data_IF_361514329772
#
_entry.id   IF_361514329772
#
_cell.length_a   1.000
_cell.length_b   1.000
_cell.length_c   1.000
_cell.angle_alpha   90.00
_cell.angle_beta   90.00
_cell.angle_gamma   90.00
#
_symmetry.space_group_name_H-M   'P 1'
#
loop_
_entity.id
_entity.type
_entity.pdbx_description
1 polymer ?
#
# COMPACT_ATOMS: atom_id res chain seq x y z
N UNK A 1 29.78 14.72 22.75
CA UNK A 1 29.65 13.25 22.35
C UNK A 1 28.37 13.32 21.61
N UNK A 2 27.52 13.97 22.35
CA UNK A 2 25.82 13.86 21.94
C UNK A 2 25.65 15.00 20.57
N UNK A 3 26.62 16.02 20.14
CA UNK A 3 26.21 16.98 19.01
C UNK A 3 27.07 16.28 18.08
N UNK A 4 28.23 15.22 18.34
CA UNK A 4 28.57 14.76 17.71
C UNK A 4 27.79 13.51 16.74
N UNK A 5 27.01 12.98 18.38
CA UNK A 5 26.50 11.87 17.12
C UNK A 5 25.04 12.22 16.50
N UNK A 6 24.51 13.58 16.44
CA UNK A 6 23.21 14.02 16.04
C UNK A 6 24.03 14.18 14.71
N UNK A 7 25.33 15.24 14.46
CA UNK A 7 25.70 15.25 13.08
C UNK A 7 25.81 14.19 12.46
N UNK A 8 26.52 13.15 12.94
CA UNK A 8 26.36 11.77 12.38
C UNK A 8 25.53 11.23 11.77
N UNK A 9 24.89 11.18 12.54
CA UNK A 9 22.94 10.69 12.30
C UNK A 9 22.47 11.44 10.92
N UNK A 10 22.47 13.00 10.62
CA UNK A 10 22.28 13.91 9.79
C UNK A 10 22.82 13.80 9.07
N UNK A 11 24.05 13.37 9.15
CA UNK A 11 24.97 13.72 7.56
C UNK A 11 25.30 12.28 6.85
N UNK A 12 24.85 11.07 7.52
CA UNK A 12 24.50 10.11 7.31
C UNK A 12 26.79 9.67 7.23
N UNK A 13 27.30 10.34 8.41
CA UNK A 13 29.05 10.04 8.54
C UNK A 13 29.41 8.53 9.11
N UNK A 14 28.36 7.59 9.47
CA UNK A 14 28.53 6.27 9.76
C UNK A 14 27.88 5.43 8.90
N UNK A 15 27.43 6.07 7.92
CA UNK A 15 26.60 4.95 6.96
C UNK A 15 25.54 4.36 7.61
N UNK A 16 24.89 4.93 8.31
CA UNK A 16 23.75 4.31 9.15
C UNK A 16 22.09 4.45 8.02
N UNK A 17 22.14 5.12 7.15
CA UNK A 17 21.25 5.11 5.93
C UNK A 17 21.89 3.84 5.15
N UNK A 18 23.07 3.90 5.18
CA UNK A 18 23.41 2.13 3.80
C UNK A 18 23.44 0.89 4.86
N UNK A 19 22.88 1.36 5.97
CA UNK A 19 22.72 -0.01 7.05
C UNK A 19 21.86 -1.04 6.64
N UNK A 20 22.29 -2.02 6.18
CA UNK A 20 21.15 -3.27 5.57
C UNK A 20 21.43 -4.39 6.16
N UNK A 21 20.66 -4.52 7.13
CA UNK A 21 20.69 -5.82 8.29
C UNK A 21 20.94 -7.56 7.49
N UNK A 22 21.43 -8.19 7.91
CA UNK A 22 21.69 -9.38 7.49
C UNK A 22 20.09 -10.37 7.78
N UNK A 23 19.94 -11.01 6.90
CA UNK A 23 18.56 -11.73 6.78
C UNK A 23 18.42 -12.47 7.98
N UNK A 24 18.92 -13.04 9.00
CA UNK A 24 19.55 -14.05 9.83
C UNK A 24 18.82 -12.92 11.24
N UNK A 25 19.22 -11.41 10.71
CA UNK A 25 19.07 -10.73 12.45
C UNK A 25 17.50 -10.15 11.88
N UNK A 26 16.64 -10.39 10.66
CA UNK A 26 15.37 -9.79 10.34
C UNK A 26 14.37 -10.83 10.86
N UNK A 27 13.62 -10.54 11.80
CA UNK A 27 12.32 -10.90 12.03
C UNK A 27 10.99 -10.94 11.01
N UNK A 28 10.69 -9.79 10.76
CA UNK A 28 9.59 -9.39 10.13
C UNK A 28 10.14 -7.57 9.36
N UNK A 29 9.50 -7.58 8.10
CA UNK A 29 9.95 -6.77 7.14
C UNK A 29 8.45 -5.84 6.92
N UNK A 30 8.61 -4.64 6.42
CA UNK A 30 7.25 -3.75 6.03
C UNK A 30 7.77 -3.11 4.90
N UNK A 31 6.84 -2.50 4.05
CA UNK A 31 6.76 -1.24 3.22
C UNK A 31 5.59 -0.43 2.95
N UNK A 32 5.94 0.80 3.40
CA UNK A 32 4.99 1.98 3.22
C UNK A 32 5.02 2.83 2.74
N UNK A 33 3.78 3.63 2.65
CA UNK A 33 4.59 5.36 2.45
C UNK A 33 4.28 6.25 3.19
N UNK A 34 4.14 6.29 4.31
CA UNK A 34 4.21 6.19 5.85
C UNK A 34 4.89 5.97 7.09
N UNK A 35 5.71 6.73 7.89
CA UNK A 35 6.28 6.03 9.16
C UNK A 35 4.84 5.35 9.78
N UNK A 36 5.40 4.06 9.98
CA UNK A 36 4.55 3.25 10.29
C UNK A 36 4.80 2.69 12.17
N UNK A 37 5.57 3.21 12.36
CA UNK A 37 6.15 3.12 13.64
C UNK A 37 6.18 1.10 13.99
N UNK A 38 6.87 0.39 12.76
CA UNK A 38 6.90 -0.96 13.35
C UNK A 38 5.65 -1.42 12.97
N UNK A 39 4.44 -0.67 12.62
CA UNK A 39 2.71 -1.53 12.10
C UNK A 39 3.60 -1.99 11.38
N UNK A 40 2.62 -2.94 10.09
CA UNK A 40 2.41 -3.45 9.02
C UNK A 40 3.73 -4.21 8.86
N UNK A 41 4.19 -4.88 9.16
CA UNK A 41 5.42 -6.02 9.24
C UNK A 41 5.01 -7.37 9.10
N UNK A 42 5.28 -8.32 8.21
CA UNK A 42 5.44 -9.54 7.91
C UNK A 42 6.24 -10.33 8.43
N UNK A 43 5.99 -11.21 8.64
CA UNK A 43 7.60 -12.68 8.73
C UNK A 43 7.41 -13.67 7.86
N UNK A 44 6.78 -13.18 6.58
CA UNK A 44 6.87 -14.25 5.26
C UNK A 44 8.50 -13.83 4.70
N UNK A 45 8.79 -14.86 4.30
CA UNK A 45 10.15 -15.00 4.18
C UNK A 45 10.75 -14.39 2.64
N UNK A 46 10.18 -14.83 1.83
CA UNK A 46 10.27 -14.50 0.82
C UNK A 46 10.16 -13.13 0.46
N UNK A 47 8.94 -12.32 1.05
CA UNK A 47 8.67 -10.79 1.28
C UNK A 47 9.83 -10.16 1.78
N UNK A 48 10.56 -10.61 2.71
CA UNK A 48 11.33 -10.32 3.87
C UNK A 48 12.38 -10.36 2.90
N UNK A 49 13.11 -11.38 2.10
CA UNK A 49 14.19 -11.24 0.77
C UNK A 49 13.77 -10.32 -0.07
N UNK A 50 13.04 -9.79 -0.70
CA UNK A 50 12.19 -9.20 -1.31
C UNK A 50 13.07 -7.71 -0.97
N UNK A 51 12.49 -7.13 0.00
CA UNK A 51 12.72 -5.61 0.41
C UNK A 51 14.18 -5.95 0.93
N UNK A 52 14.65 -7.01 1.41
CA UNK A 52 16.24 -6.46 1.57
C UNK A 52 17.39 -6.36 -0.07
N UNK A 53 16.58 -6.77 -0.59
CA UNK A 53 16.82 -6.37 -2.14
C UNK A 53 16.76 -5.87 -2.71
N UNK A 54 15.22 -4.85 -2.40
CA UNK A 54 14.71 -3.56 -3.37
C UNK A 54 15.67 -2.50 -1.88
N UNK A 55 15.93 -2.83 -0.96
CA UNK A 55 17.11 -1.71 -0.48
C UNK A 55 18.74 -1.67 -0.58
N UNK A 56 19.45 -2.79 -1.26
CA UNK A 56 20.11 -2.86 -1.48
C UNK A 56 20.19 -2.32 -2.79
N UNK A 57 19.18 -2.23 -3.90
CA UNK A 57 19.53 -1.24 -4.89
C UNK A 57 19.11 0.01 -4.70
N UNK A 58 18.17 0.62 -3.60
CA UNK A 58 18.21 1.55 -2.89
C UNK A 58 19.28 2.19 -2.61
N UNK A 59 20.22 1.67 -1.79
CA UNK A 59 21.34 2.15 -1.27
C UNK A 59 22.42 2.22 -2.43
N UNK A 60 22.28 1.35 -3.79
CA UNK A 60 23.28 1.52 -5.04
C UNK A 60 22.91 2.43 -5.79
N UNK A 61 22.00 2.94 -5.45
CA UNK A 61 20.73 4.10 -6.64
C UNK A 61 21.27 5.58 -5.46
N UNK A 62 21.36 5.50 -4.19
CA UNK A 62 21.32 7.17 -3.54
C UNK A 62 22.06 7.78 -4.21
N UNK A 63 23.83 8.22 -4.71
CA UNK A 63 24.02 9.29 -5.59
C UNK A 63 23.59 9.30 -6.73
N UNK A 64 22.79 8.89 -7.77
CA UNK A 64 22.04 8.88 -8.74
C UNK A 64 21.04 9.84 -8.44
N UNK A 65 19.69 9.17 -7.26
CA UNK A 65 18.25 10.27 -6.47
C UNK A 65 19.06 11.14 -5.95
N UNK A 66 20.20 11.87 -5.49
CA UNK A 66 20.63 12.36 -4.93
C UNK A 66 21.41 13.93 -6.40
N UNK A 67 21.72 13.55 -7.23
CA UNK A 67 21.42 14.07 -8.39
C UNK A 67 20.55 14.62 -9.35
N UNK A 68 19.12 13.56 -9.07
CA UNK A 68 17.93 14.07 -9.95
C UNK A 68 17.16 14.90 -9.06
N UNK A 69 17.52 14.87 -7.99
CA UNK A 69 16.64 15.47 -6.84
C UNK A 69 17.27 17.34 -7.08
N UNK A 70 18.92 17.16 -6.75
CA UNK A 70 19.10 18.51 -7.21
C UNK A 70 18.96 19.25 -9.16
N UNK A 71 18.38 17.91 -9.46
CA UNK A 71 18.53 18.55 -10.85
C UNK A 71 16.65 18.73 -11.22
N UNK A 72 15.65 18.49 -10.26
CA UNK A 72 13.78 18.46 -9.98
C UNK A 72 13.43 19.70 -11.06
N UNK A 73 12.60 19.08 -12.36
CA UNK A 73 11.58 19.83 -13.04
C UNK A 73 10.35 19.78 -12.55
N UNK A 74 9.49 20.72 -12.32
CA UNK A 74 8.43 20.50 -12.04
C UNK A 74 7.86 20.19 -13.28
N UNK A 75 6.62 19.89 -13.48
CA UNK A 75 5.61 19.12 -14.23
C UNK A 75 6.60 17.98 -15.31
N UNK A 76 7.46 17.46 -15.29
CA UNK A 76 8.22 16.18 -16.21
C UNK A 76 9.01 15.34 -14.87
N UNK A 77 9.05 15.82 -13.57
CA UNK A 77 9.41 14.82 -12.71
C UNK A 77 8.29 14.93 -11.26
N UNK A 78 8.45 13.43 -10.64
CA UNK A 78 7.86 13.17 -9.82
C UNK A 78 8.49 12.88 -8.85
N UNK A 79 7.52 12.80 -7.17
CA UNK A 79 8.48 12.50 -6.05
C UNK A 79 7.46 11.25 -5.40
N UNK A 80 7.76 10.16 -5.20
CA UNK A 80 7.46 9.11 -4.44
C UNK A 80 8.13 8.87 -2.37
N UNK A 81 7.76 8.61 -1.78
CA UNK A 81 8.60 8.37 -0.82
C UNK A 81 7.37 6.61 0.10
N UNK A 82 9.17 6.45 0.53
CA UNK A 82 8.55 4.86 0.96
C UNK A 82 9.37 4.69 2.34
N UNK A 83 8.65 3.87 2.93
CA UNK A 83 9.66 3.62 4.18
C UNK A 83 9.44 2.19 4.34
N UNK A 84 10.68 1.52 4.80
CA UNK A 84 11.08 0.34 4.54
C UNK A 84 11.50 0.25 6.03
N UNK A 85 10.36 -0.63 7.12
CA UNK A 85 10.33 -0.89 8.43
C UNK A 85 11.24 -2.92 8.52
N UNK A 86 12.10 -2.94 9.29
CA UNK A 86 12.49 -3.78 9.98
C UNK A 86 12.44 -4.40 11.54
N UNK A 87 11.64 -4.94 11.75
CA UNK A 87 11.58 -5.65 12.98
C UNK A 87 12.55 -6.79 13.01
N UNK A 88 14.04 -6.53 14.12
CA UNK A 88 14.77 -7.11 14.54
C UNK A 88 14.98 -8.48 15.39
N UNK A 89 15.42 -9.78 15.69
CA UNK A 89 15.27 -10.45 16.20
C UNK A 89 15.34 -10.36 17.51
N UNK A 90 16.26 -9.25 18.07
CA UNK A 90 15.76 -8.44 19.18
C UNK A 90 14.57 -7.58 19.60
N UNK A 91 14.00 -7.26 18.56
CA UNK A 91 12.40 -6.77 18.91
C UNK A 91 13.26 -5.18 18.48
N UNK A 92 13.78 -5.12 18.18
CA UNK A 92 14.36 -3.31 17.67
C UNK A 92 13.54 -3.26 16.29
N UNK A 93 13.39 -1.83 16.04
CA UNK A 93 13.11 -1.38 15.03
C UNK A 93 13.84 -0.53 14.15
N UNK A 94 13.87 -0.86 13.06
CA UNK A 94 14.66 -0.25 12.04
C UNK A 94 13.71 0.26 10.67
N UNK A 95 13.97 1.78 10.80
CA UNK A 95 13.09 2.57 9.74
C UNK A 95 14.08 3.34 8.69
N UNK A 96 13.82 3.05 7.64
CA UNK A 96 14.53 3.62 6.63
C UNK A 96 13.46 4.40 5.84
N UNK A 97 14.06 5.96 5.18
CA UNK A 97 13.13 6.60 4.64
C UNK A 97 13.62 6.92 3.45
N UNK A 98 13.23 6.75 1.80
CA UNK A 98 13.57 6.94 0.68
C UNK A 98 12.55 7.77 0.42
N UNK A 99 13.14 9.01 -0.54
CA UNK A 99 12.40 10.02 -1.72
C UNK A 99 12.83 9.99 -2.70
N UNK A 100 11.75 9.21 -3.45
CA UNK A 100 12.49 8.79 -5.03
C UNK A 100 12.09 9.86 -6.10
N UNK A 101 12.49 10.10 -7.10
CA UNK A 101 12.46 11.20 -8.00
C UNK A 101 12.67 10.35 -9.17
N UNK A 102 11.62 10.49 -9.89
CA UNK A 102 11.10 9.54 -11.19
C UNK A 102 10.81 10.53 -12.39
N UNK A 103 10.39 9.82 -13.36
CA UNK A 103 9.51 10.48 -14.84
C UNK A 103 8.67 9.03 -15.03
N UNK A 104 7.81 9.81 -15.99
CA UNK A 104 7.15 8.67 -16.82
C UNK A 104 7.65 7.20 -17.33
N UNK A 105 9.24 7.40 -17.77
CA UNK A 105 9.71 7.02 -18.65
C UNK A 105 10.58 5.83 -17.42
N UNK A 106 10.65 6.21 -16.23
CA UNK A 106 10.73 5.42 -14.83
C UNK A 106 9.89 4.22 -14.74
N UNK A 107 8.69 4.62 -14.44
CA UNK A 107 7.76 4.29 -14.16
C UNK A 107 7.48 3.10 -15.53
N UNK A 108 7.76 3.26 -16.86
CA UNK A 108 7.64 2.56 -17.83
C UNK A 108 8.69 1.55 -18.01
N UNK A 109 9.59 1.77 -17.45
CA UNK A 109 10.85 0.78 -16.88
C UNK A 109 11.06 -0.54 -15.83
N UNK A 110 10.83 -1.56 -15.64
CA UNK A 110 10.55 -2.51 -14.45
C UNK A 110 11.32 -2.50 -13.97
N UNK A 111 12.80 -2.07 -14.34
CA UNK A 111 13.76 -2.37 -13.59
C UNK A 111 13.80 -0.96 -12.93
N UNK A 112 13.80 -0.20 -13.07
CA UNK A 112 14.23 1.20 -12.57
C UNK A 112 13.35 0.76 -11.01
N UNK A 113 14.19 1.93 -10.06
CA UNK A 113 13.93 2.12 -8.64
C UNK A 113 12.60 2.00 -8.36
N UNK A 114 11.70 3.35 -8.82
CA UNK A 114 10.24 3.38 -8.27
C UNK A 114 9.27 1.82 -8.94
N UNK A 115 9.81 1.59 -9.96
CA UNK A 115 8.59 0.27 -10.77
C UNK A 115 8.93 -0.47 -9.44
N UNK A 116 10.10 -0.88 -8.73
CA UNK A 116 10.47 -1.94 -7.95
C UNK A 116 9.92 -1.92 -6.67
N UNK A 117 9.75 -0.45 -5.97
CA UNK A 117 8.98 0.24 -4.78
C UNK A 117 7.82 -0.35 -5.24
N UNK A 118 7.08 0.32 -6.07
CA UNK A 118 5.59 0.29 -6.62
C UNK A 118 4.70 -1.40 -6.98
N UNK A 119 6.09 -2.32 -7.27
CA UNK A 119 5.71 -3.31 -7.09
C UNK A 119 6.00 -4.49 -5.85
N UNK A 120 6.46 -4.31 -5.22
CA UNK A 120 6.84 -4.82 -3.85
C UNK A 120 5.69 -4.11 -3.14
N UNK A 121 5.60 -2.86 -2.91
CA UNK A 121 4.76 -2.20 -2.43
C UNK A 121 3.53 -2.88 -2.90
N UNK A 122 2.88 -3.24 -4.00
CA UNK A 122 1.60 -3.56 -4.24
C UNK A 122 1.54 -5.22 -4.19
N UNK A 123 2.40 -5.38 -3.69
CA UNK A 123 2.63 -7.51 -3.57
C UNK A 123 1.76 -8.20 -2.87
N UNK A 124 1.47 -9.20 -3.35
CA UNK A 124 0.28 -9.82 -1.76
C UNK A 124 1.02 -10.13 -0.45
N UNK A 125 2.87 -9.68 -0.71
CA UNK A 125 3.42 -10.35 0.89
C UNK A 125 3.67 -9.18 1.34
N UNK A 126 3.02 -7.80 0.92
CA UNK A 126 2.90 -6.71 1.71
C UNK A 126 1.80 -6.98 2.49
N UNK A 127 2.41 -6.62 3.97
CA UNK A 127 0.52 -6.39 4.87
C UNK A 127 -0.05 -5.35 4.86
N UNK A 128 0.17 -4.36 4.21
CA UNK A 128 -0.59 -2.98 3.98
C UNK A 128 -1.82 -3.39 3.36
N UNK A 129 -1.46 -4.42 2.23
CA UNK A 129 -2.47 -5.05 1.31
C UNK A 129 -3.31 -6.18 2.32
N UNK A 130 -3.09 -6.64 3.37
CA UNK A 130 -3.85 -7.69 4.17
C UNK A 130 -4.13 -6.64 5.30
N UNK A 131 -3.91 -5.48 5.47
CA UNK A 131 -4.69 -5.25 6.85
C UNK A 131 -6.56 -4.95 6.92
N UNK A 132 -6.81 -5.56 7.67
CA UNK A 132 -7.95 -6.44 8.05
C UNK A 132 -8.43 -7.35 7.32
N UNK A 133 -8.00 -7.44 5.68
CA UNK A 133 -8.60 -8.61 5.14
C UNK A 133 -7.67 -9.88 5.31
N UNK A 134 -6.69 -9.57 5.71
CA UNK A 134 -6.06 -10.84 6.61
C UNK A 134 -7.03 -11.58 7.76
N UNK A 135 -7.26 -10.91 8.68
CA UNK A 135 -8.11 -12.01 9.28
C UNK A 135 -9.25 -12.17 8.63
N UNK A 136 -9.22 -13.81 9.40
CA UNK A 136 -10.21 -14.99 8.80
C UNK A 136 -11.15 -13.97 9.26
N UNK A 137 -12.09 -14.34 8.19
CA UNK A 137 -13.75 -13.43 8.81
C UNK A 137 -14.85 -14.17 8.00
N UNK A 138 -16.05 -14.49 8.65
CA UNK A 138 -17.06 -15.13 8.22
C UNK A 138 -18.44 -13.78 7.78
N UNK A 139 -19.19 -14.58 7.06
CA UNK A 139 -20.67 -13.39 6.75
C UNK A 139 -20.51 -13.18 7.93
N UNK A 140 -20.71 -13.35 9.48
CA UNK A 140 -21.05 -13.08 10.61
C UNK A 140 -20.06 -11.95 11.08
N UNK A 141 -18.80 -11.72 10.63
CA UNK A 141 -18.34 -10.83 11.29
C UNK A 141 -18.05 -9.37 10.03
N UNK A 142 -18.43 -9.67 8.90
CA UNK A 142 -18.87 -8.04 8.21
C UNK A 142 -20.44 -7.80 8.35
N UNK A 143 -20.35 -6.59 9.06
CA UNK A 143 -21.60 -6.36 9.36
C UNK A 143 -22.43 -5.51 8.34
N UNK A 144 -21.55 -4.55 7.44
CA UNK A 144 -22.15 -3.61 6.69
C UNK A 144 -20.87 -3.44 5.62
N UNK A 145 -21.35 -2.89 4.20
CA UNK A 145 -20.37 -2.16 3.30
C UNK A 145 -21.33 -1.22 2.94
N UNK A 146 -20.46 0.49 3.17
CA UNK A 146 -20.96 1.41 2.52
C UNK A 146 -20.41 1.29 1.24
N UNK A 147 -20.69 1.88 0.27
CA UNK A 147 -20.39 2.15 -1.23
C UNK A 147 -20.89 3.37 -1.46
N UNK A 148 -20.00 4.40 -1.56
CA UNK A 148 -19.99 5.93 -2.34
C UNK A 148 -19.47 6.20 -3.20
N UNK A 149 -19.59 6.87 -4.41
CA UNK A 149 -18.90 7.25 -5.15
C UNK A 149 -18.45 9.00 -5.21
N UNK A 150 -17.23 9.18 -5.14
CA UNK A 150 -16.88 10.19 -4.98
C UNK A 150 -17.01 11.93 -6.36
N UNK A 151 -17.31 10.98 -6.90
CA UNK A 151 -17.77 11.82 -8.50
C UNK A 151 -19.12 12.25 -8.93
N UNK A 152 -19.82 10.88 -8.02
CA UNK A 152 -21.20 12.17 -8.13
C UNK A 152 -22.25 11.67 -6.89
N UNK A 153 -21.65 11.77 -5.76
CA UNK A 153 -21.94 11.60 -4.37
C UNK A 153 -23.44 10.40 -4.19
N UNK A 154 -23.29 9.52 -4.85
CA UNK A 154 -24.56 8.50 -5.02
C UNK A 154 -23.97 7.71 -3.86
N UNK A 155 -24.70 7.00 -3.13
CA UNK A 155 -24.08 5.84 -2.24
C UNK A 155 -24.92 4.74 -2.09
N UNK A 156 -24.50 3.60 -1.72
CA UNK A 156 -25.15 2.34 -1.13
C UNK A 156 -24.80 1.76 0.19
N UNK A 157 -25.91 1.74 0.91
CA UNK A 157 -25.03 0.69 2.46
C UNK A 157 -25.88 -1.01 2.48
N UNK A 158 -24.89 -1.97 2.20
CA UNK A 158 -25.53 -3.12 2.09
C UNK A 158 -25.13 -3.96 3.28
N UNK A 159 -25.76 -5.11 3.99
CA UNK A 159 -26.08 -5.44 5.23
C UNK A 159 -26.19 -7.14 5.12
N UNK A 160 -25.02 -7.59 6.04
CA UNK A 160 -25.40 -9.14 5.98
C UNK A 160 -24.87 -9.73 5.04
N UNK A 161 -25.69 -10.72 4.34
CA UNK A 161 -25.07 -11.12 3.28
C UNK A 161 -24.52 -10.45 1.87
N UNK A 162 -25.12 -9.55 1.64
CA UNK A 162 -24.83 -8.65 0.67
C UNK A 162 -23.43 -8.24 0.90
N UNK A 163 -23.61 -7.63 1.78
CA UNK A 163 -21.76 -6.79 2.33
C UNK A 163 -20.60 -8.58 2.58
N UNK A 164 -21.06 -8.94 2.83
CA UNK A 164 -20.06 -10.12 3.08
C UNK A 164 -20.13 -11.01 1.32
N UNK A 165 -20.74 -10.73 0.57
CA UNK A 165 -20.41 -10.88 -1.05
C UNK A 165 -19.62 -9.90 -1.65
N UNK A 166 -20.00 -8.75 -1.14
CA UNK A 166 -18.50 -7.53 -2.00
C UNK A 166 -17.71 -7.71 -0.89
N UNK A 167 -17.39 -8.25 0.43
CA UNK A 167 -16.04 -8.76 1.04
C UNK A 167 -15.45 -9.48 0.56
N UNK A 168 -16.17 -10.87 0.11
CA UNK A 168 -15.49 -11.93 -0.18
C UNK A 168 -15.15 -11.88 -2.12
N UNK A 169 -15.61 -10.74 -2.81
CA UNK A 169 -15.18 -10.59 -4.16
C UNK A 169 -14.07 -10.04 -3.58
N UNK A 170 -13.85 -8.64 -3.27
CA UNK A 170 -12.61 -8.01 -2.87
C UNK A 170 -11.41 -9.07 -2.20
N UNK A 171 -12.07 -10.36 -1.07
CA UNK A 171 -10.65 -10.97 -0.43
C UNK A 171 -10.08 -11.58 -2.29
N UNK A 172 -11.26 -11.98 -2.91
CA UNK A 172 -10.85 -12.88 -4.23
C UNK A 172 -9.65 -11.70 -4.61
N UNK A 173 -9.89 -10.80 -4.90
CA UNK A 173 -9.32 -10.03 -5.91
C UNK A 173 -7.82 -9.17 -5.31
N UNK A 174 -7.87 -9.14 -3.96
CA UNK A 174 -6.40 -8.96 -3.29
C UNK A 174 -5.90 -10.27 -3.26
N UNK A 175 -6.18 -11.33 -3.13
CA UNK A 175 -5.71 -12.81 -3.71
C UNK A 175 -4.74 -12.83 -4.43
N UNK A 176 -5.46 -12.52 -5.82
CA UNK A 176 -5.23 -12.49 -7.01
C UNK A 176 -4.50 -11.50 -7.45
N UNK A 177 -3.94 -10.54 -6.46
CA UNK A 177 -3.04 -9.16 -7.02
C UNK A 177 -3.51 -8.65 -7.40
N UNK A 178 -4.99 -8.19 -7.83
CA UNK A 178 -5.93 -7.42 -8.41
C UNK A 178 -6.42 -6.02 -8.40
N UNK A 179 -6.28 -6.59 -6.47
CA UNK A 179 -6.68 -5.09 -5.84
C UNK A 179 -5.57 -4.89 -4.96
N UNK A 180 -4.67 -3.55 -5.45
CA UNK A 180 -3.29 -3.52 -4.05
C UNK A 180 -3.17 -3.17 -3.33
N UNK A 181 -2.30 -2.32 -2.56
CA UNK A 181 -2.09 -1.90 -1.47
C UNK A 181 -2.71 -0.29 -1.51
N UNK A 182 -2.69 0.40 -2.64
CA UNK A 182 -3.39 2.03 -3.17
C UNK A 182 -4.89 1.65 -2.99
N UNK A 183 -5.37 0.47 -3.37
CA UNK A 183 -7.12 0.74 -3.48
C UNK A 183 -7.20 0.44 -1.93
N UNK A 184 -6.64 -0.50 -1.29
CA UNK A 184 -7.13 -0.89 0.62
C UNK A 184 -6.59 0.07 1.37
N UNK A 185 -5.42 0.43 1.51
CA UNK A 185 -4.80 1.80 2.68
C UNK A 185 -5.93 3.02 2.73
N UNK A 186 -6.62 3.18 1.72
CA UNK A 186 -7.52 4.55 1.69
C UNK A 186 -6.58 5.69 1.41
N UNK A 187 -5.45 5.80 0.62
CA UNK A 187 -4.06 6.30 0.71
C UNK A 187 -3.99 6.91 -0.43
N UNK A 188 -4.69 6.30 -1.57
CA UNK A 188 -4.96 6.48 -3.11
C UNK A 188 -5.64 7.36 -3.27
N UNK A 189 -5.65 8.50 -3.67
CA UNK A 189 -6.36 9.46 -4.52
C UNK A 189 -5.63 8.45 -5.67
N UNK A 190 -6.67 8.18 -6.67
CA UNK A 190 -6.51 7.82 -7.92
C UNK A 190 -6.81 8.96 -8.44
N UNK A 191 -5.68 9.63 -9.43
CA UNK A 191 -6.19 11.27 -10.17
C UNK A 191 -7.00 10.45 -11.32
N UNK A 192 -7.53 11.23 -11.91
CA UNK A 192 -8.07 10.87 -13.33
C UNK A 192 -7.30 11.02 -14.39
N UNK A 193 -6.03 10.83 -14.08
CA UNK A 193 -4.80 10.85 -15.02
C UNK A 193 -4.91 9.66 -15.49
N UNK A 194 -4.96 8.40 -14.86
CA UNK A 194 -4.85 7.10 -15.07
C UNK A 194 -5.83 6.53 -16.22
N UNK A 195 -6.51 7.22 -17.27
CA UNK A 195 -7.42 6.76 -18.42
C UNK A 195 -8.32 5.58 -18.10
N UNK A 196 -9.29 6.33 -16.92
CA UNK A 196 -10.54 5.48 -16.77
C UNK A 196 -10.46 4.09 -16.83
N UNK A 197 -9.35 3.27 -15.78
CA UNK A 197 -9.24 2.28 -15.54
C UNK A 197 -9.94 1.72 -14.34
N UNK A 198 -10.15 2.90 -13.89
CA UNK A 198 -10.71 2.86 -11.94
C UNK A 198 -12.20 2.97 -11.96
N UNK A 199 -12.74 2.44 -11.02
CA UNK A 199 -14.11 3.37 -10.34
C UNK A 199 -13.98 4.08 -9.07
N UNK A 200 -14.94 5.45 -9.51
CA UNK A 200 -14.40 6.11 -8.09
C UNK A 200 -15.40 6.10 -7.41
N UNK A 201 -15.30 4.49 -6.75
CA UNK A 201 -15.99 4.39 -5.72
C UNK A 201 -14.98 4.04 -4.21
N UNK A 202 -15.62 4.41 -3.07
CA UNK A 202 -15.35 4.12 -1.86
C UNK A 202 -16.34 2.62 -1.22
N UNK A 203 -15.35 1.49 -0.65
CA UNK A 203 -16.43 0.87 0.32
C UNK A 203 -15.56 1.48 1.49
N UNK A 204 -16.55 0.77 2.32
CA UNK A 204 -16.16 1.12 3.79
C UNK A 204 -16.83 -0.22 4.58
N UNK A 205 -16.19 -1.24 4.88
CA UNK A 205 -17.12 -2.38 5.64
C UNK A 205 -16.56 -2.36 7.32
N UNK A 206 -17.82 -1.91 7.88
CA UNK A 206 -17.62 -2.02 9.20
C UNK A 206 -17.96 -4.24 9.93
N UNK A 207 -16.69 -4.29 9.97
CA UNK A 207 -16.71 -5.49 10.82
C UNK A 207 -16.39 -5.94 12.46
N UNK A 208 -16.91 -6.88 12.87
CA UNK A 208 -16.69 -7.22 13.84
C UNK A 208 -15.33 -7.37 14.65
N UNK A 209 -14.69 -6.79 15.59
CA UNK A 209 -13.30 -7.26 15.91
C UNK A 209 -13.65 -8.31 17.14
N UNK A 210 -12.20 -9.01 17.46
CA UNK A 210 -12.28 -10.15 18.81
C UNK A 210 -12.68 -9.34 19.96
N UNK A 211 -13.02 -8.72 20.01
CA UNK A 211 -13.53 -8.00 21.47
C UNK A 211 -14.94 -7.75 21.28
N UNK A 212 -15.58 -8.40 22.24
CA UNK A 212 -17.16 -8.17 22.12
C UNK A 212 -17.89 -6.56 21.92
N UNK A 213 -18.47 -6.64 20.85
CA UNK A 213 -19.19 -5.55 21.06
C UNK A 213 -18.50 -3.86 20.19
N UNK A 214 -16.93 -4.42 19.93
CA UNK A 214 -16.24 -3.40 19.33
C UNK A 214 -16.25 -3.95 17.49
N UNK A 215 -15.74 -2.40 16.87
CA UNK A 215 -16.21 -2.75 15.42
C UNK A 215 -15.18 -2.07 14.90
N UNK A 216 -14.82 -2.30 13.46
CA UNK A 216 -13.09 -1.75 12.93
C UNK A 216 -14.16 -1.65 11.54
N UNK A 217 -13.25 -0.43 10.71
CA UNK A 217 -13.81 -0.26 9.38
C UNK A 217 -12.39 -0.80 8.56
N UNK A 218 -12.82 -1.18 7.19
CA UNK A 218 -11.77 -1.81 6.36
C UNK A 218 -12.41 -0.66 5.05
N UNK A 219 -11.44 0.18 4.37
CA UNK A 219 -11.26 0.77 3.40
C UNK A 219 -10.79 0.22 1.78
N UNK A 220 -11.63 0.38 1.05
CA UNK A 220 -11.19 0.04 -0.15
C UNK A 220 -11.41 1.26 -1.86
N UNK A 221 -10.76 1.80 -2.03
CA UNK A 221 -10.78 3.04 -2.90
C UNK A 221 -10.51 2.62 -4.15
N UNK A 222 -10.86 3.44 -5.32
CA UNK A 222 -10.36 3.62 -6.18
C UNK A 222 -10.21 2.24 -7.17
N UNK A 223 -11.04 1.44 -7.19
CA UNK A 223 -11.33 -0.33 -7.63
C UNK A 223 -10.58 -0.14 -8.65
N UNK A 224 -9.86 -1.02 -9.17
CA UNK A 224 -9.81 -1.32 -10.79
C UNK A 224 -10.14 -2.00 -11.14
N UNK A 225 -11.17 -1.85 -12.57
CA UNK A 225 -11.47 -2.34 -13.50
C UNK A 225 -10.96 -3.78 -13.69
N UNK A 226 -10.27 -3.86 -13.76
CA UNK A 226 -9.29 -5.42 -13.63
C UNK A 226 -9.58 -6.36 -12.21
N UNK A 227 -10.10 -5.59 -11.51
CA UNK A 227 -10.60 -6.18 -9.87
C UNK A 227 -12.18 -6.83 -10.49
N UNK A 228 -11.97 -7.88 -11.04
CA UNK A 228 -13.20 -8.48 -11.96
C UNK A 228 -14.58 -8.95 -11.01
N UNK A 229 -13.60 -9.69 -9.46
CA UNK A 229 -14.54 -9.77 -8.25
C UNK A 229 -15.30 -9.42 -7.80
N UNK A 230 -15.02 -7.89 -7.73
CA UNK A 230 -15.15 -6.82 -6.88
C UNK A 230 -16.45 -5.91 -7.96
N UNK A 231 -15.83 -5.89 -9.25
CA UNK A 231 -16.82 -4.80 -10.05
C UNK A 231 -18.19 -5.58 -10.09
N UNK A 232 -17.96 -6.98 -10.61
CA UNK A 232 -19.02 -7.93 -10.82
C UNK A 232 -19.79 -7.71 -9.67
N UNK A 233 -19.44 -7.91 -8.67
CA UNK A 233 -19.79 -8.07 -7.41
C UNK A 233 -20.74 -6.93 -7.23
N UNK A 234 -20.23 -5.64 -7.21
CA UNK A 234 -20.84 -4.28 -6.92
C UNK A 234 -21.68 -3.67 -8.05
N UNK A 235 -21.80 -4.52 -9.50
CA UNK A 235 -22.74 -4.29 -10.90
C UNK A 235 -24.28 -5.00 -9.91
N UNK A 236 -24.06 -6.30 -9.21
CA UNK A 236 -25.42 -7.01 -9.17
C UNK A 236 -25.98 -5.94 -8.12
N UNK A 237 -25.62 -5.42 -7.18
CA UNK A 237 -26.06 -4.71 -6.19
C UNK A 237 -26.21 -2.97 -6.68
N UNK A 238 -26.28 -2.95 -8.08
CA UNK A 238 -26.80 -2.10 -8.76
C UNK A 238 -25.77 -0.51 -8.61
N UNK A 239 -24.50 -0.93 -7.73
CA UNK A 239 -23.78 0.15 -8.48
C UNK A 239 -22.86 0.62 -9.32
N UNK A 240 -23.19 -0.34 -10.46
CA UNK A 240 -22.75 0.02 -11.98
C UNK A 240 -22.76 1.90 -12.55
N UNK A 241 -24.13 2.19 -12.55
CA UNK A 241 -24.23 3.73 -12.69
C UNK A 241 -23.32 4.82 -11.98
N UNK A 242 -22.68 4.24 -10.86
CA UNK A 242 -21.91 5.26 -9.90
C UNK A 242 -20.49 5.51 -10.52
N UNK A 243 -19.89 4.56 -11.46
CA UNK A 243 -18.95 5.44 -12.43
C UNK A 243 -18.77 4.78 -13.88
N UNK A 244 -20.28 4.83 -14.33
CA UNK A 244 -20.49 5.09 -15.82
C UNK A 244 -20.90 6.58 -16.17
N UNK A 245 -21.47 7.24 -15.13
CA UNK A 245 -21.97 9.10 -15.49
C UNK A 245 -20.78 9.99 -15.88
N UNK A 246 -19.42 9.46 -15.66
CA UNK A 246 -18.23 10.42 -16.42
C UNK A 246 -17.89 9.84 -17.69
N UNK A 247 -18.85 9.72 -18.86
CA UNK A 247 -18.52 9.43 -19.95
C UNK A 247 -18.87 10.47 -20.69
#
# INVERSE_FOLDING_TARGET
ALLLAFGAAEFDLFGYSRYLPERSEVQAAGLTHYQANGLYTTQDDAFIQNVLALHTAAIGEKSAQERRRQAYQLGTDYTEQFYITYRMTDDTLIERYYSIVYTDADLADPDSLISRFSALYNSPGNVLIRTGFDTPRTEKNVLSCYVSSYDTGASLDLTGSDAWQVYAACLEDINAGLLGAEAVSGAGSATKEDGGNYTPLTLIFTVSTDVPGQTDSLYVDSIPLSAAATVRALTAFGAEPYWQAAG
#
